data_IF_092859101813
#
_entry.id   IF_092859101813
#
_cell.length_a   1.000
_cell.length_b   1.000
_cell.length_c   1.000
_cell.angle_alpha   90.00
_cell.angle_beta   90.00
_cell.angle_gamma   90.00
#
_symmetry.space_group_name_H-M   'P 1'
#
loop_
_entity.id
_entity.type
_entity.pdbx_description
1 polymer ?
#
# COMPACT_ATOMS: atom_id res chain seq x y z
N UNK A 1 6.84 3.07 -36.32
CA UNK A 1 5.07 2.99 -35.77
C UNK A 1 5.43 2.06 -34.82
N UNK A 2 5.44 3.30 -33.28
CA UNK A 2 5.82 2.37 -32.43
C UNK A 2 4.08 2.16 -31.87
N UNK A 3 4.04 0.69 -31.18
CA UNK A 3 2.83 0.23 -31.02
C UNK A 3 2.24 0.76 -29.22
N UNK A 4 1.61 1.24 -29.12
CA UNK A 4 0.97 1.42 -27.83
C UNK A 4 0.52 0.55 -26.85
N UNK A 5 1.60 0.35 -25.94
CA UNK A 5 1.52 -0.95 -25.33
C UNK A 5 0.24 -0.17 -24.23
N UNK A 6 -1.14 -0.96 -24.24
CA UNK A 6 -1.56 -0.81 -23.39
C UNK A 6 -1.92 -1.04 -21.73
N UNK A 7 -1.26 -0.71 -21.21
CA UNK A 7 -0.64 -1.16 -19.68
C UNK A 7 -2.09 -1.36 -18.62
N UNK A 8 -2.59 -2.53 -18.74
CA UNK A 8 -3.64 -3.08 -17.72
C UNK A 8 -3.22 -2.63 -16.52
N UNK A 9 -3.92 -1.54 -16.10
CA UNK A 9 -3.65 -1.58 -14.45
C UNK A 9 -4.39 -2.14 -13.86
N UNK A 10 -4.14 -3.25 -12.53
CA UNK A 10 -4.93 -3.91 -11.77
C UNK A 10 -5.36 -3.86 -10.07
N UNK A 11 -6.32 -3.32 -10.25
CA UNK A 11 -6.53 -2.42 -8.57
C UNK A 11 -7.29 -3.68 -7.84
N UNK A 12 -5.96 -3.26 -6.75
CA UNK A 12 -6.56 -4.42 -4.90
C UNK A 12 -7.80 -3.50 -4.25
N UNK A 13 -8.29 -4.38 -4.09
CA UNK A 13 -9.54 -2.92 -3.30
C UNK A 13 -9.13 -3.93 -1.77
N UNK A 14 -8.84 -3.17 -0.96
CA UNK A 14 -8.69 -3.29 0.36
C UNK A 14 -9.90 -2.91 1.54
N UNK A 15 -10.18 -1.59 0.63
CA UNK A 15 -12.12 -1.19 1.15
C UNK A 15 -12.46 -0.49 0.06
N UNK A 16 -13.50 -1.12 0.05
CA UNK A 16 -14.80 -0.85 -1.67
C UNK A 16 -15.12 0.96 -1.27
N UNK A 17 -15.06 1.61 -0.28
CA UNK A 17 -15.42 2.58 0.22
C UNK A 17 -13.98 3.51 0.55
N UNK A 18 -12.73 2.79 0.30
CA UNK A 18 -11.93 3.42 0.15
C UNK A 18 -11.37 5.14 -0.48
N UNK A 19 -10.47 6.17 0.49
CA UNK A 19 -10.18 7.51 0.27
C UNK A 19 -9.30 7.79 -0.27
N UNK A 20 -8.46 6.63 -0.30
CA UNK A 20 -6.78 6.36 -0.44
C UNK A 20 -6.70 5.31 -1.69
N UNK A 21 -5.80 5.87 -3.14
CA UNK A 21 -5.30 5.15 -4.34
C UNK A 21 -3.71 5.17 -3.99
N UNK A 22 -3.18 4.11 -3.34
CA UNK A 22 -1.81 3.21 -3.39
C UNK A 22 -1.44 3.28 -4.76
N UNK A 23 -0.51 3.80 -5.49
CA UNK A 23 0.37 3.90 -6.58
C UNK A 23 1.48 3.18 -6.58
N UNK A 24 1.52 2.01 -7.12
CA UNK A 24 2.90 1.10 -7.01
C UNK A 24 3.54 0.27 -8.38
N UNK A 25 4.75 0.31 -8.59
CA UNK A 25 5.22 0.12 -9.78
C UNK A 25 6.29 -1.16 -9.18
N UNK A 26 5.67 -2.88 -10.19
CA UNK A 26 6.65 -4.10 -9.95
C UNK A 26 8.24 -3.44 -10.75
N UNK A 27 9.02 -4.37 -9.86
CA UNK A 27 10.25 -3.86 -9.99
C UNK A 27 10.98 -4.88 -11.34
N UNK A 28 10.14 -5.52 -11.88
CA UNK A 28 10.19 -6.65 -13.17
C UNK A 28 10.63 -5.55 -14.22
N UNK A 29 11.63 -5.84 -14.86
CA UNK A 29 12.46 -5.22 -16.04
C UNK A 29 11.27 -5.64 -17.58
N UNK A 30 10.27 -4.98 -18.13
CA UNK A 30 9.93 -4.83 -18.96
C UNK A 30 8.25 -4.74 -19.60
N UNK A 31 7.61 -4.87 -18.42
CA UNK A 31 6.08 -4.96 -18.61
C UNK A 31 5.74 -4.15 -17.32
N UNK A 32 5.25 -2.35 -17.59
CA UNK A 32 5.33 -1.71 -16.29
C UNK A 32 3.22 -1.94 -16.07
N UNK A 33 3.12 -2.84 -15.08
CA UNK A 33 1.97 -3.31 -14.51
C UNK A 33 1.62 -2.63 -13.49
N UNK A 34 1.24 -1.63 -13.77
CA UNK A 34 0.80 -0.53 -12.23
C UNK A 34 -0.33 -1.02 -11.56
N UNK A 35 0.29 -1.43 -10.04
CA UNK A 35 -0.39 -1.69 -9.54
C UNK A 35 -1.32 -0.90 -8.48
N UNK A 36 -2.35 -0.82 -8.14
CA UNK A 36 -3.14 0.24 -7.25
C UNK A 36 -3.82 -0.45 -6.19
N UNK A 37 -3.70 0.21 -4.71
CA UNK A 37 -4.31 -0.57 -3.85
C UNK A 37 -5.03 0.82 -3.36
N UNK A 38 -6.59 0.00 -3.59
CA UNK A 38 -7.61 1.23 -3.11
C UNK A 38 -8.05 1.05 -1.32
N UNK A 39 -7.86 1.70 -0.70
CA UNK A 39 -7.75 1.47 0.76
C UNK A 39 -8.32 2.86 1.84
N UNK A 40 -8.76 2.37 3.00
CA UNK A 40 -8.95 3.82 4.12
C UNK A 40 -8.27 4.51 4.52
N UNK A 41 -7.73 5.69 4.49
CA UNK A 41 -6.92 6.92 5.25
C UNK A 41 -6.68 6.51 6.34
N UNK A 42 -8.35 5.75 7.20
CA UNK A 42 -8.18 5.64 8.60
C UNK A 42 -7.77 4.90 9.18
N UNK A 43 -7.51 3.58 8.62
CA UNK A 43 -6.94 2.44 8.56
C UNK A 43 -5.55 2.59 8.48
N UNK A 44 -5.10 3.60 7.18
CA UNK A 44 -3.64 3.67 6.91
C UNK A 44 -3.36 4.29 8.45
N UNK A 45 -3.93 5.95 8.89
CA UNK A 45 -3.52 6.45 9.99
C UNK A 45 -3.16 5.60 11.36
N UNK A 46 -3.97 4.48 11.25
CA UNK A 46 -4.52 3.61 12.65
C UNK A 46 -2.87 3.16 12.81
N UNK A 47 -2.86 2.84 11.22
CA UNK A 47 -1.63 1.21 11.48
C UNK A 47 -0.36 1.65 11.29
N UNK A 48 0.01 3.06 11.11
CA UNK A 48 1.04 3.99 10.47
C UNK A 48 1.07 5.45 11.11
N UNK A 49 2.23 5.44 11.96
CA UNK A 49 2.28 7.29 12.31
C UNK A 49 2.50 7.96 11.04
N UNK A 50 3.33 6.95 9.76
CA UNK A 50 3.91 7.99 8.89
C UNK A 50 2.80 8.29 7.82
N UNK A 51 1.80 7.23 7.65
CA UNK A 51 0.41 7.89 6.69
C UNK A 51 -0.35 8.65 7.43
N UNK A 52 -0.42 8.63 9.08
CA UNK A 52 -1.03 9.82 9.77
C UNK A 52 -0.65 10.96 9.11
N UNK A 53 1.00 11.23 9.48
CA UNK A 53 1.54 12.46 9.05
C UNK A 53 1.15 12.99 7.73
N UNK A 54 1.51 11.48 6.75
CA UNK A 54 1.09 12.19 5.17
C UNK A 54 -0.02 12.59 4.94
N UNK A 55 -1.02 12.15 5.40
CA UNK A 55 -2.41 12.04 5.34
C UNK A 55 -2.96 13.06 6.06
N UNK A 56 -2.56 13.52 7.34
CA UNK A 56 -2.59 14.82 7.76
C UNK A 56 -3.17 16.60 6.80
N UNK A 57 -4.07 16.95 7.23
CA UNK A 57 -4.69 17.96 6.58
C UNK A 57 -3.45 19.45 6.56
N UNK A 58 -3.60 19.87 6.08
CA UNK A 58 -2.36 21.04 5.71
C UNK A 58 -1.07 20.57 6.36
N UNK A 59 -0.25 19.64 5.96
CA UNK A 59 0.79 19.34 6.74
C UNK A 59 1.67 18.84 5.38
N UNK A 60 1.01 17.71 4.36
CA UNK A 60 1.35 17.38 3.11
C UNK A 60 0.09 18.16 1.81
N UNK A 61 0.75 17.91 0.99
CA UNK A 61 -0.07 18.05 -0.40
C UNK A 61 -1.28 16.71 -0.14
N UNK A 62 -0.68 15.47 0.00
CA UNK A 62 -1.63 14.27 -0.09
C UNK A 62 -2.93 14.35 1.15
N UNK A 63 -2.64 14.68 1.87
CA UNK A 63 -3.16 15.34 3.01
C UNK A 63 -4.16 16.77 2.89
N UNK A 64 -3.83 17.42 2.38
CA UNK A 64 -4.46 18.58 1.99
C UNK A 64 -5.95 18.06 0.70
N UNK A 65 -5.14 17.48 -0.02
CA UNK A 65 -6.27 16.78 -1.41
C UNK A 65 -7.20 16.31 -0.60
N UNK A 66 -6.79 15.26 0.25
CA UNK A 66 -7.64 14.03 0.66
C UNK A 66 -8.91 15.50 1.15
N UNK A 67 -8.55 16.28 2.25
CA UNK A 67 -9.52 16.79 3.06
C UNK A 67 -10.30 17.85 1.99
N UNK A 68 -9.81 18.06 0.78
CA UNK A 68 -10.66 19.18 -0.01
C UNK A 68 -11.68 18.10 -1.11
N UNK A 69 -11.18 17.23 -1.56
CA UNK A 69 -11.56 16.33 -2.37
C UNK A 69 -12.09 14.87 -2.30
N UNK A 70 -11.62 14.50 -0.86
CA UNK A 70 -12.31 13.12 -0.31
C UNK A 70 -11.45 12.26 -0.66
N UNK A 71 -10.82 12.07 -1.95
CA UNK A 71 -9.91 11.42 -2.40
C UNK A 71 -8.23 11.54 -2.26
N UNK A 72 -7.37 10.83 -2.63
CA UNK A 72 -6.36 10.97 -3.05
C UNK A 72 -4.95 9.65 -3.36
N UNK A 73 -4.34 10.07 -4.50
CA UNK A 73 -3.30 9.34 -5.08
C UNK A 73 -2.06 9.44 -4.52
N UNK A 74 -1.57 7.93 -4.03
CA UNK A 74 0.15 7.92 -3.76
C UNK A 74 0.97 7.51 -3.85
N UNK A 75 2.09 8.00 -4.54
CA UNK A 75 2.83 6.95 -5.63
C UNK A 75 3.62 6.55 -4.67
N UNK A 76 4.16 5.23 -4.52
CA UNK A 76 5.17 4.42 -3.91
C UNK A 76 5.93 3.72 -5.06
N UNK A 77 6.62 4.02 -5.85
CA UNK A 77 7.42 3.62 -6.65
C UNK A 77 8.88 2.61 -6.13
N UNK A 78 9.14 2.77 -4.95
CA UNK A 78 10.48 2.38 -4.76
C UNK A 78 9.73 1.10 -3.75
N UNK A 79 8.85 1.15 -3.40
CA UNK A 79 7.96 -0.10 -2.57
C UNK A 79 7.71 -1.26 -3.41
N UNK A 80 8.16 -2.35 -2.50
CA UNK A 80 7.43 -3.73 -2.69
C UNK A 80 6.23 -3.58 -2.99
N UNK A 81 5.75 -4.14 -4.03
CA UNK A 81 4.49 -4.31 -4.68
C UNK A 81 3.32 -5.68 -3.67
N UNK A 82 4.15 -6.28 -3.77
CA UNK A 82 3.87 -7.37 -3.33
C UNK A 82 3.78 -7.67 -1.55
N UNK A 83 4.39 -7.46 -0.86
CA UNK A 83 4.60 -6.77 0.38
C UNK A 83 3.84 -6.02 0.93
N UNK A 84 3.81 -5.16 0.23
CA UNK A 84 3.03 -3.57 0.60
C UNK A 84 1.60 -3.76 0.46
N UNK A 85 1.25 -5.00 -0.72
CA UNK A 85 -0.08 -5.02 -0.66
C UNK A 85 -0.73 -5.97 0.48
N UNK A 86 0.33 -6.82 0.95
CA UNK A 86 0.14 -7.79 2.25
C UNK A 86 -0.63 -7.24 3.45
N UNK A 87 1.20 -6.01 3.53
CA UNK A 87 0.57 -5.16 4.70
C UNK A 87 -1.09 -4.65 4.42
N UNK A 88 -0.98 -3.49 3.89
CA UNK A 88 -2.28 -2.70 3.22
C UNK A 88 -3.43 -4.05 3.56
N UNK A 89 -3.56 -5.27 3.11
CA UNK A 89 -4.55 -6.26 3.20
C UNK A 89 -4.65 -6.40 4.89
N UNK A 90 -3.52 -7.07 5.33
CA UNK A 90 -3.16 -6.80 6.62
C UNK A 90 -3.87 -5.92 7.91
N UNK A 91 -3.25 -4.72 7.61
CA UNK A 91 -4.15 -4.02 8.54
C UNK A 91 -5.64 -2.94 7.97
N UNK A 92 -6.29 -3.81 6.96
CA UNK A 92 -7.66 -3.87 6.71
C UNK A 92 -8.25 -5.09 7.61
N UNK A 93 -7.91 -5.41 8.02
CA UNK A 93 -8.39 -7.07 8.17
C UNK A 93 -9.11 -7.90 7.13
N UNK A 94 -8.55 -8.02 5.91
CA UNK A 94 -8.75 -8.88 4.51
C UNK A 94 -7.55 -10.08 4.47
N UNK A 95 -7.60 -10.88 5.36
CA UNK A 95 -7.27 -12.04 5.73
C UNK A 95 -7.22 -13.34 4.64
N UNK A 96 -8.64 -13.19 3.93
CA UNK A 96 -9.57 -14.16 3.07
C UNK A 96 -9.30 -13.23 1.38
N UNK A 97 -8.24 -12.19 1.58
CA UNK A 97 -8.86 -11.82 0.17
C UNK A 97 -7.53 -12.29 -0.74
N UNK A 98 -8.07 -12.30 -1.88
CA UNK A 98 -7.85 -13.40 -3.31
C UNK A 98 -5.96 -13.19 -3.28
N UNK A 99 -5.55 -12.02 -3.06
CA UNK A 99 -4.42 -11.23 -3.04
C UNK A 99 -3.32 -11.20 -2.08
N UNK A 100 -4.23 -11.78 -0.62
CA UNK A 100 -3.10 -12.04 0.31
C UNK A 100 -2.56 -13.55 0.78
N UNK A 101 -1.38 -12.95 0.94
CA UNK A 101 -0.62 -14.88 0.72
C UNK A 101 0.43 -14.20 2.55
N UNK A 102 0.39 -15.64 2.54
CA UNK A 102 1.32 -15.36 3.61
C UNK A 102 3.12 -14.99 3.74
N UNK A 103 3.59 -14.55 4.52
CA UNK A 103 5.50 -14.37 3.86
C UNK A 103 5.85 -15.60 4.09
N UNK A 104 6.24 -16.14 3.52
CA UNK A 104 7.05 -17.89 4.26
C UNK A 104 8.06 -18.06 3.81
N UNK A 105 8.83 -16.94 3.32
CA UNK A 105 10.61 -16.99 3.35
C UNK A 105 10.94 -15.87 4.41
N UNK A 106 12.23 -16.11 4.69
CA UNK A 106 13.20 -15.30 5.31
C UNK A 106 13.16 -14.23 4.75
N UNK A 107 13.57 -13.86 3.60
CA UNK A 107 13.34 -12.52 2.84
C UNK A 107 12.53 -11.56 2.42
N UNK A 108 11.41 -12.29 2.38
CA UNK A 108 9.90 -11.87 2.39
C UNK A 108 9.98 -10.94 3.64
N UNK A 109 10.06 -11.72 4.90
CA UNK A 109 9.64 -11.23 6.13
C UNK A 109 10.86 -10.20 6.18
N UNK A 110 11.93 -10.23 5.77
CA UNK A 110 12.75 -8.94 5.94
C UNK A 110 12.82 -7.96 4.74
N UNK A 111 12.04 -7.85 3.98
CA UNK A 111 11.59 -6.81 2.92
C UNK A 111 10.20 -6.20 3.61
N UNK A 112 9.47 -7.51 4.38
CA UNK A 112 8.26 -6.82 4.87
C UNK A 112 8.52 -5.74 6.74
N UNK A 113 9.82 -6.08 6.94
CA UNK A 113 9.86 -5.37 8.06
C UNK A 113 10.93 -4.35 7.57
N UNK A 114 11.53 -4.23 6.50
CA UNK A 114 11.62 -2.58 6.01
C UNK A 114 10.81 -1.74 5.74
N UNK A 115 9.67 -1.99 5.48
CA UNK A 115 8.16 -1.33 5.19
C UNK A 115 7.60 -1.54 6.74
N UNK A 116 7.72 -2.24 7.44
CA UNK A 116 7.02 -2.15 8.70
C UNK A 116 7.65 -1.16 9.05
N UNK A 117 9.09 -0.76 9.44
CA UNK A 117 9.61 0.46 9.61
C UNK A 117 10.02 1.65 8.97
N UNK A 118 10.03 1.58 8.06
CA UNK A 118 9.76 2.61 7.17
C UNK A 118 8.39 3.22 7.45
N UNK A 119 7.45 2.64 7.51
CA UNK A 119 6.11 3.51 7.62
C UNK A 119 5.53 3.12 9.23
N UNK A 120 6.39 2.42 9.99
CA UNK A 120 6.23 3.00 11.88
C UNK A 120 4.99 1.94 11.98
N UNK A 121 4.75 0.66 10.95
CA UNK A 121 3.69 -0.10 11.00
C UNK A 121 3.83 -0.85 12.58
N UNK A 122 4.64 -0.86 13.01
CA UNK A 122 4.76 -2.26 14.39
C UNK A 122 3.94 -2.91 15.52
N UNK A 123 2.50 -2.03 15.48
CA UNK A 123 1.78 -2.97 16.32
C UNK A 123 0.93 -3.44 15.34
N UNK A 124 0.68 -2.75 14.09
CA UNK A 124 -0.55 -3.18 13.42
C UNK A 124 -0.17 -4.61 12.51
N UNK A 125 1.33 -4.94 12.79
CA UNK A 125 1.96 -6.22 11.92
C UNK A 125 2.77 -7.08 12.88
N UNK A 126 2.69 -6.78 14.19
CA UNK A 126 3.13 -8.02 15.73
C UNK A 126 2.47 -9.05 15.65
N UNK A 127 1.67 -9.65 14.90
CA UNK A 127 1.35 -10.46 14.28
C UNK A 127 2.04 -11.73 13.44
N UNK A 128 2.83 -10.95 12.51
CA UNK A 128 3.54 -11.41 10.89
C UNK A 128 4.94 -11.86 12.04
N UNK A 129 5.50 -10.94 13.22
CA UNK A 129 6.78 -11.61 13.40
C UNK A 129 7.30 -12.29 14.63
N UNK A 130 6.16 -12.40 15.64
CA UNK A 130 5.69 -13.13 16.71
C UNK A 130 5.85 -14.55 16.45
N UNK A 131 6.76 -15.67 16.39
CA UNK A 131 6.58 -17.02 16.65
C UNK A 131 6.89 -17.70 17.91
#
# INVERSE_FOLDING_TARGET
>A
MASTQTTSAQTIVADPEGDVLLLLEPTEAGQVKKIKILCSSKHLGLASAIFEAMLRPNVYNEGTTLSHVGKVEIPLPEDDTEIMTILVLLIHGRHHHSDFHPLATIDCLGQAEILVDKYQMHEATNFITTK
#
